data_IF_243688416963
#
_entry.id   IF_243688416963
#
_cell.length_a   1.000
_cell.length_b   1.000
_cell.length_c   1.000
_cell.angle_alpha   90.00
_cell.angle_beta   90.00
_cell.angle_gamma   90.00
#
_symmetry.space_group_name_H-M   'P 1'
#
loop_
_entity.id
_entity.type
_entity.pdbx_description
1 polymer ?
#
# COMPACT_ATOMS: atom_id res chain seq x y z
N UNK A 1 -2.75 -17.67 9.45
CA UNK A 1 -3.05 -17.29 7.95
C UNK A 1 -1.74 -16.13 8.00
N UNK A 2 -0.41 -16.45 7.73
CA UNK A 2 0.72 -15.13 7.55
C UNK A 2 0.00 -14.14 6.45
N UNK A 3 0.71 -13.48 6.53
CA UNK A 3 0.10 -11.99 5.85
C UNK A 3 2.25 -11.87 5.13
N UNK A 4 2.22 -11.41 3.82
CA UNK A 4 3.43 -11.27 3.15
C UNK A 4 3.71 -9.85 2.23
N UNK A 5 4.19 -9.46 2.06
CA UNK A 5 4.12 -8.35 0.46
C UNK A 5 3.69 -8.60 -0.63
N UNK A 6 2.93 -8.06 -1.06
CA UNK A 6 1.85 -8.33 -2.28
C UNK A 6 1.27 -8.78 -2.46
N UNK A 7 0.53 -9.47 -0.98
CA UNK A 7 -0.46 -10.35 -0.67
C UNK A 7 -2.02 -9.86 -0.55
N UNK A 8 -3.15 -10.26 -0.39
CA UNK A 8 -4.48 -8.72 -0.18
C UNK A 8 -4.91 -8.92 0.67
N UNK A 9 -4.87 -7.79 1.82
CA UNK A 9 -4.95 -7.64 3.29
C UNK A 9 -5.97 -7.03 3.84
N UNK A 10 -6.91 -6.73 4.62
CA UNK A 10 -7.76 -6.22 4.99
C UNK A 10 -7.19 -4.54 5.39
N UNK A 11 -7.47 -3.37 4.90
CA UNK A 11 -7.17 -2.11 5.52
C UNK A 11 -8.67 -1.35 5.53
N UNK A 12 -8.32 -0.47 6.72
CA UNK A 12 -9.35 0.05 7.26
C UNK A 12 -9.09 1.73 6.12
N UNK A 13 -9.93 2.14 5.76
CA UNK A 13 -10.35 3.67 4.40
C UNK A 13 -11.42 4.09 5.07
N UNK A 14 -11.23 5.50 5.79
CA UNK A 14 -12.23 6.40 5.80
C UNK A 14 -12.74 7.95 4.87
N UNK A 15 -13.63 6.62 3.81
CA UNK A 15 -14.24 7.71 2.48
C UNK A 15 -15.16 8.36 2.80
N UNK A 16 -15.63 9.44 2.76
CA UNK A 16 -16.74 10.73 3.00
C UNK A 16 -16.87 10.21 4.64
N UNK A 17 -16.04 10.58 5.48
CA UNK A 17 -16.31 10.48 6.93
C UNK A 17 -16.70 8.65 7.66
N UNK A 18 -16.77 8.29 6.54
CA UNK A 18 -17.08 6.54 6.87
C UNK A 18 -16.02 5.70 6.93
N UNK A 19 -16.05 4.61 8.09
CA UNK A 19 -14.57 4.03 8.03
C UNK A 19 -15.86 2.49 7.61
N UNK A 20 -14.71 2.43 6.30
CA UNK A 20 -15.01 0.75 5.76
C UNK A 20 -13.62 -0.26 5.87
N UNK A 21 -14.24 -1.39 5.92
CA UNK A 21 -13.23 -2.31 5.28
C UNK A 21 -13.08 -2.78 3.93
N UNK A 22 -11.86 -2.51 3.25
CA UNK A 22 -11.22 -3.32 2.07
C UNK A 22 -9.78 -4.19 2.16
N UNK A 23 -10.71 -4.60 1.17
CA UNK A 23 -9.26 -5.82 0.48
C UNK A 23 -8.14 -4.67 -0.20
N UNK A 24 -7.15 -4.79 -0.06
CA UNK A 24 -5.83 -4.02 -0.56
C UNK A 24 -4.79 -4.81 -0.59
N UNK A 25 -3.91 -4.75 -1.72
CA UNK A 25 -2.39 -5.49 -1.73
C UNK A 25 -1.60 -4.49 -0.39
N UNK A 26 -0.87 -5.43 0.54
CA UNK A 26 0.63 -5.09 1.07
C UNK A 26 1.39 -4.46 0.53
N UNK A 27 1.75 -3.44 0.10
CA UNK A 27 2.61 -2.59 -0.56
C UNK A 27 2.33 -1.66 -1.73
N UNK A 28 2.32 -0.51 -1.47
CA UNK A 28 1.79 0.48 -2.67
C UNK A 28 2.45 0.34 -4.16
N UNK A 29 1.37 0.32 -5.02
CA UNK A 29 2.31 0.36 -6.57
C UNK A 29 1.30 1.83 -6.82
N UNK A 30 2.25 2.78 -7.54
CA UNK A 30 2.38 3.74 -8.26
C UNK A 30 1.36 3.23 -9.20
N UNK A 31 0.85 4.15 -9.54
CA UNK A 31 -0.51 4.16 -11.13
C UNK A 31 0.21 4.24 -12.38
N UNK A 32 1.83 4.76 -12.46
CA UNK A 32 2.39 4.60 -13.05
C UNK A 32 3.58 3.28 -13.47
N UNK A 33 3.36 2.52 -12.25
CA UNK A 33 4.47 1.22 -12.51
C UNK A 33 4.15 0.25 -13.21
N UNK A 34 4.82 -0.79 -14.15
CA UNK A 34 4.28 -1.57 -15.18
C UNK A 34 4.39 -2.96 -14.62
N UNK A 35 5.26 -3.10 -12.92
CA UNK A 35 5.47 -4.39 -12.41
C UNK A 35 4.87 -4.27 -10.81
N UNK A 36 3.79 -5.66 -10.89
CA UNK A 36 3.16 -5.62 -9.57
C UNK A 36 4.40 -5.89 -8.11
N UNK A 37 5.37 -6.52 -8.76
CA UNK A 37 6.62 -6.69 -7.86
C UNK A 37 6.87 -5.46 -6.66
N UNK A 38 7.16 -4.37 -7.33
CA UNK A 38 7.40 -3.30 -6.47
C UNK A 38 6.74 -3.41 -5.08
N UNK A 39 5.52 -3.67 -5.21
CA UNK A 39 4.93 -4.12 -3.61
C UNK A 39 5.62 -4.53 -2.90
N UNK A 40 6.88 -5.15 -2.78
CA UNK A 40 7.90 -5.84 -2.09
C UNK A 40 8.90 -5.52 -1.19
N UNK A 41 8.83 -3.56 -2.43
CA UNK A 41 9.69 -2.06 -2.16
C UNK A 41 9.41 -1.63 -1.20
N UNK A 42 7.90 -1.63 -1.49
CA UNK A 42 7.22 -0.24 -1.13
C UNK A 42 5.73 -0.86 0.48
N UNK A 43 6.17 -2.04 0.59
CA UNK A 43 5.17 -2.41 1.87
C UNK A 43 5.22 -1.72 2.76
N UNK A 44 6.58 -1.05 3.34
CA UNK A 44 7.06 0.11 4.15
C UNK A 44 7.52 1.30 3.71
N UNK A 45 6.99 2.47 4.53
CA UNK A 45 7.28 3.73 3.83
C UNK A 45 7.85 4.55 5.26
N UNK A 46 9.52 4.84 5.06
CA UNK A 46 10.12 5.39 5.74
C UNK A 46 8.97 7.17 6.06
N UNK A 47 9.00 7.37 7.50
CA UNK A 47 8.21 8.89 7.69
C UNK A 47 8.91 9.83 7.48
N UNK A 48 9.87 10.10 7.52
CA UNK A 48 11.36 10.62 7.17
C UNK A 48 11.24 11.53 5.73
N UNK A 49 11.44 10.45 4.81
CA UNK A 49 11.04 10.81 3.58
C UNK A 49 9.96 10.66 2.73
N UNK A 50 8.96 9.99 3.02
CA UNK A 50 8.12 9.88 2.53
C UNK A 50 7.13 10.85 1.17
N UNK A 51 6.77 12.12 1.63
CA UNK A 51 6.32 13.08 0.91
C UNK A 51 7.65 13.30 -0.47
N UNK A 52 8.89 12.71 -0.23
CA UNK A 52 9.61 12.95 -0.89
C UNK A 52 9.85 12.18 -1.83
N UNK A 53 9.55 11.05 -1.87
CA UNK A 53 9.72 9.90 -2.85
C UNK A 53 8.75 9.13 -3.81
N UNK A 54 9.16 9.52 -5.03
CA UNK A 54 7.49 9.34 -6.22
C UNK A 54 7.37 8.13 -6.01
N UNK A 55 7.41 6.82 -5.07
CA UNK A 55 6.91 6.32 -5.14
C UNK A 55 5.64 6.09 -4.12
N UNK A 56 5.85 7.30 -3.26
CA UNK A 56 4.17 7.31 -2.38
C UNK A 56 3.97 8.78 -2.59
#
# INVERSE_FOLDING_TARGET
MDIYPGDSSPILISSNEKVQWRSARFGLIPFWAEDLKLSQHTYNARAETVAEKKQF
#
